data_IF_501396476457
#
_entry.id   IF_501396476457
#
_cell.length_a   1.000
_cell.length_b   1.000
_cell.length_c   1.000
_cell.angle_alpha   90.00
_cell.angle_beta   90.00
_cell.angle_gamma   90.00
#
_symmetry.space_group_name_H-M   'P 1'
#
loop_
_entity.id
_entity.type
_entity.pdbx_description
1 polymer ?
#
# COMPACT_ATOMS: atom_id res chain seq x y z
N UNK A 1 -13.38 31.02 -37.55
CA UNK A 1 -11.71 31.10 -38.04
C UNK A 1 -10.98 30.16 -37.23
N UNK A 2 -10.12 29.61 -38.62
CA UNK A 2 -9.08 28.80 -38.29
C UNK A 2 -7.96 28.84 -37.03
N UNK A 3 -7.66 28.07 -36.26
CA UNK A 3 -6.44 27.57 -35.44
C UNK A 3 -4.91 28.58 -36.06
N UNK A 4 -4.48 29.17 -34.71
CA UNK A 4 -3.12 29.55 -34.85
C UNK A 4 -2.56 28.95 -33.43
N UNK A 5 -2.16 27.34 -33.38
CA UNK A 5 -1.42 26.62 -32.12
C UNK A 5 -0.28 25.75 -33.14
N UNK A 6 0.36 26.29 -33.80
CA UNK A 6 1.56 26.25 -34.43
C UNK A 6 2.86 26.18 -34.05
N UNK A 7 3.39 27.06 -33.22
CA UNK A 7 4.28 27.74 -32.52
C UNK A 7 5.11 27.08 -31.30
N UNK A 8 4.41 26.24 -30.88
CA UNK A 8 5.57 25.82 -29.49
C UNK A 8 6.05 23.98 -29.81
N UNK A 9 5.08 23.79 -31.11
CA UNK A 9 5.89 21.67 -31.55
C UNK A 9 7.02 22.10 -32.16
N UNK A 10 7.17 23.20 -32.77
CA UNK A 10 8.86 23.64 -33.27
C UNK A 10 10.44 23.70 -33.13
N UNK A 11 9.60 23.72 -31.53
CA UNK A 11 11.19 23.87 -30.45
C UNK A 11 11.55 22.48 -29.90
N UNK A 12 10.67 21.59 -29.67
CA UNK A 12 11.24 20.51 -29.25
C UNK A 12 11.92 19.66 -30.25
N UNK A 13 11.54 19.56 -30.79
CA UNK A 13 12.02 18.76 -32.48
C UNK A 13 13.15 19.67 -33.54
N UNK A 14 13.91 20.31 -33.14
CA UNK A 14 14.92 21.25 -33.16
C UNK A 14 16.17 21.24 -32.38
N UNK A 15 16.44 19.95 -31.23
CA UNK A 15 17.41 20.34 -30.92
C UNK A 15 18.60 19.73 -31.46
N UNK A 16 19.73 20.82 -32.27
CA UNK A 16 20.40 20.21 -33.50
C UNK A 16 22.11 20.03 -32.69
N UNK A 17 21.72 18.81 -31.98
CA UNK A 17 23.05 18.02 -31.83
C UNK A 17 24.10 17.77 -32.36
N UNK A 18 24.57 19.31 -32.26
CA UNK A 18 26.24 18.83 -33.13
C UNK A 18 27.42 18.31 -31.96
N UNK A 19 27.45 16.96 -31.97
CA UNK A 19 28.36 16.62 -31.39
C UNK A 19 29.48 16.27 -31.97
N UNK A 20 31.15 16.65 -31.31
CA UNK A 20 32.38 16.38 -31.83
C UNK A 20 32.87 14.87 -31.57
N UNK A 21 33.53 14.71 -32.59
CA UNK A 21 33.89 13.03 -32.73
C UNK A 21 34.79 12.95 -31.28
N UNK A 22 34.55 11.77 -30.43
CA UNK A 22 35.14 10.84 -29.75
C UNK A 22 35.60 9.39 -30.11
N UNK A 23 36.79 9.52 -30.27
CA UNK A 23 37.80 8.58 -30.68
C UNK A 23 37.23 7.16 -30.10
N UNK A 24 36.95 5.75 -30.61
CA UNK A 24 36.48 4.68 -30.40
C UNK A 24 38.03 4.30 -29.25
N UNK A 25 37.89 4.24 -27.94
CA UNK A 25 38.08 3.16 -27.14
C UNK A 25 37.59 2.05 -27.25
N UNK A 26 37.85 1.22 -27.40
CA UNK A 26 38.01 -0.50 -27.69
C UNK A 26 37.55 -0.86 -26.07
N UNK A 27 36.44 -0.43 -25.73
CA UNK A 27 36.02 -0.97 -24.23
C UNK A 27 36.04 -3.02 -24.72
N UNK A 28 36.91 -3.61 -23.96
CA UNK A 28 37.13 -4.99 -23.88
C UNK A 28 35.72 -5.47 -23.25
N UNK A 29 35.16 -6.65 -23.57
CA UNK A 29 33.80 -7.22 -22.84
C UNK A 29 34.21 -7.37 -22.07
N UNK A 30 35.05 -7.65 -21.13
CA UNK A 30 35.80 -8.50 -20.15
C UNK A 30 35.44 -7.05 -18.83
N UNK A 31 35.57 -5.54 -19.48
CA UNK A 31 35.57 -4.57 -18.95
C UNK A 31 33.57 -4.18 -18.50
N UNK A 32 33.10 -4.39 -19.76
CA UNK A 32 31.54 -4.16 -19.73
C UNK A 32 31.06 -5.46 -18.29
N UNK A 33 30.98 -6.62 -18.56
CA UNK A 33 30.83 -7.65 -17.89
C UNK A 33 31.39 -7.31 -16.53
N UNK A 34 32.79 -7.05 -16.15
CA UNK A 34 32.81 -6.96 -14.54
C UNK A 34 32.33 -5.41 -14.27
N UNK A 35 31.80 -4.41 -15.25
CA UNK A 35 30.86 -3.24 -14.81
C UNK A 35 29.23 -3.69 -14.86
N UNK A 36 28.53 -4.58 -15.07
CA UNK A 36 27.75 -5.06 -14.96
C UNK A 36 27.77 -5.72 -13.82
N UNK A 37 28.50 -6.86 -13.32
CA UNK A 37 28.63 -7.71 -12.27
C UNK A 37 29.00 -6.58 -10.81
N UNK A 38 29.72 -5.46 -10.72
CA UNK A 38 29.74 -4.19 -9.78
C UNK A 38 28.61 -3.69 -9.52
N UNK A 39 27.62 -3.06 -10.61
CA UNK A 39 26.06 -2.68 -10.97
C UNK A 39 25.14 -3.96 -10.17
N UNK A 40 25.41 -5.32 -10.46
CA UNK A 40 24.28 -6.07 -9.85
C UNK A 40 24.41 -6.24 -8.39
N UNK A 41 25.90 -6.72 -7.87
CA UNK A 41 26.34 -6.18 -6.71
C UNK A 41 25.83 -5.40 -5.70
N UNK A 42 26.27 -3.96 -6.40
CA UNK A 42 25.65 -3.02 -5.75
C UNK A 42 23.79 -3.15 -5.86
N UNK A 43 23.30 -3.28 -6.59
CA UNK A 43 22.13 -2.85 -6.31
C UNK A 43 21.74 -4.32 -5.28
N UNK A 44 22.20 -5.55 -5.50
CA UNK A 44 22.21 -6.44 -4.44
C UNK A 44 22.09 -6.59 -2.86
N UNK A 45 23.23 -5.21 -2.82
CA UNK A 45 23.79 -4.81 -1.54
C UNK A 45 22.81 -3.63 -1.07
N UNK A 46 21.99 -2.80 -1.90
CA UNK A 46 21.12 -1.82 -1.63
C UNK A 46 19.89 -2.04 -0.72
N UNK A 47 19.36 -3.60 -1.94
CA UNK A 47 18.08 -4.11 -1.52
C UNK A 47 18.17 -4.63 -0.10
N UNK A 48 19.44 -5.17 0.36
CA UNK A 48 19.96 -5.83 2.32
C UNK A 48 19.92 -4.31 2.90
N UNK A 49 20.32 -3.39 2.36
CA UNK A 49 20.36 -2.22 3.41
C UNK A 49 19.43 -1.42 3.47
N UNK A 50 18.19 -1.27 2.34
CA UNK A 50 17.06 -0.80 2.54
C UNK A 50 15.91 -1.26 3.31
N UNK A 51 16.34 -2.58 3.69
CA UNK A 51 15.39 -3.26 5.17
C UNK A 51 15.40 -2.49 6.42
N UNK A 52 16.74 -1.82 6.41
CA UNK A 52 16.84 -1.48 7.76
C UNK A 52 16.53 -0.33 7.95
N UNK A 53 16.23 0.90 7.45
CA UNK A 53 16.21 2.11 8.13
C UNK A 53 14.81 2.98 7.53
N UNK A 54 14.02 2.47 7.00
CA UNK A 54 12.69 3.07 7.01
C UNK A 54 11.20 2.24 7.68
N UNK A 55 11.07 3.12 8.88
CA UNK A 55 9.54 2.43 9.44
C UNK A 55 9.00 0.74 9.02
N UNK A 56 9.21 0.24 10.08
CA UNK A 56 8.62 -0.86 10.00
C UNK A 56 7.48 -0.38 9.56
N UNK A 57 6.36 -0.64 8.24
CA UNK A 57 5.59 -1.39 8.00
C UNK A 57 5.68 -3.16 8.96
N UNK A 58 4.95 -3.30 9.59
CA UNK A 58 5.20 -4.72 9.87
C UNK A 58 4.91 -5.71 9.10
N UNK A 59 6.23 -6.85 8.80
CA UNK A 59 5.98 -8.08 7.43
C UNK A 59 4.51 -7.98 7.31
N UNK A 60 3.98 -8.33 6.06
CA UNK A 60 2.89 -8.81 5.77
C UNK A 60 3.28 -10.32 6.45
N UNK A 61 2.71 -10.49 7.20
CA UNK A 61 2.92 -11.64 8.11
C UNK A 61 1.37 -12.38 8.11
N UNK A 62 1.50 -13.41 7.26
CA UNK A 62 0.04 -14.21 7.11
C UNK A 62 0.34 -15.12 8.36
N UNK A 63 0.12 -14.15 10.07
CA UNK A 63 0.07 -14.66 10.90
C UNK A 63 -1.15 -14.53 11.75
N UNK A 64 -1.74 -15.60 11.42
CA UNK A 64 -2.96 -16.02 12.40
C UNK A 64 -3.70 -15.18 13.15
N UNK A 65 -3.98 -14.17 11.69
CA UNK A 65 -5.33 -12.83 12.01
C UNK A 65 -6.77 -12.85 12.97
N UNK A 66 -6.35 -14.03 13.64
CA UNK A 66 -7.71 -14.41 14.73
C UNK A 66 -7.52 -14.34 15.99
N UNK A 67 -6.21 -13.37 16.60
CA UNK A 67 -6.17 -12.65 17.79
C UNK A 67 -7.28 -12.18 18.44
N UNK A 68 -7.99 -12.66 19.56
CA UNK A 68 -8.95 -11.72 20.43
C UNK A 68 -8.65 -10.22 20.76
N UNK A 69 -9.92 -9.97 21.07
CA UNK A 69 -9.71 -8.61 21.76
C UNK A 69 -8.96 -8.46 22.95
N UNK A 70 -8.25 -8.10 23.75
CA UNK A 70 -7.99 -7.25 24.73
C UNK A 70 -9.56 -7.01 25.72
N UNK A 71 -9.37 -6.54 26.86
CA UNK A 71 -10.85 -5.93 27.29
C UNK A 71 -10.83 -4.58 27.05
N UNK A 72 -10.14 -3.70 26.83
CA UNK A 72 -10.12 -2.52 26.60
C UNK A 72 -10.68 -2.38 24.92
N UNK A 73 -10.42 -3.41 24.28
CA UNK A 73 -10.57 -3.18 22.86
C UNK A 73 -12.02 -4.19 22.56
N UNK A 74 -12.24 -4.66 23.55
CA UNK A 74 -13.50 -4.99 23.52
C UNK A 74 -14.72 -3.98 23.98
N UNK A 75 -14.28 -3.20 24.91
CA UNK A 75 -15.23 -2.28 25.50
C UNK A 75 -15.20 -1.14 24.61
N UNK A 76 -14.19 -0.80 23.67
CA UNK A 76 -14.09 0.12 22.53
C UNK A 76 -14.91 -0.52 21.27
N UNK A 77 -14.73 -1.97 20.73
CA UNK A 77 -15.79 -2.50 20.17
C UNK A 77 -17.04 -1.94 20.18
N UNK A 78 -17.84 -2.37 21.38
CA UNK A 78 -18.85 -2.43 21.36
C UNK A 78 -19.67 -0.73 21.75
N UNK A 79 -18.68 0.01 22.16
CA UNK A 79 -18.78 1.41 22.28
C UNK A 79 -19.11 2.37 20.54
N UNK A 80 -18.26 0.96 19.61
CA UNK A 80 -18.63 1.23 18.23
C UNK A 80 -19.90 0.93 17.28
N UNK A 81 -20.64 -0.60 18.20
CA UNK A 81 -21.63 -1.05 17.73
C UNK A 81 -22.92 -0.22 18.55
N UNK A 82 -22.24 -0.19 19.24
CA UNK A 82 -23.54 1.39 20.38
C UNK A 82 -23.85 2.29 19.26
N UNK A 83 -23.25 3.20 18.38
CA UNK A 83 -23.52 4.22 17.60
C UNK A 83 -24.43 3.70 16.26
N UNK A 84 -24.12 2.41 15.97
CA UNK A 84 -25.21 1.50 14.69
C UNK A 84 -26.39 0.87 15.19
N UNK A 85 -26.72 0.70 16.73
CA UNK A 85 -27.58 -0.60 17.48
C UNK A 85 -29.09 -0.26 16.80
N UNK A 86 -29.02 1.40 16.29
CA UNK A 86 -30.43 1.51 15.31
C UNK A 86 -31.10 0.70 14.08
N UNK A 87 -30.12 -0.21 13.50
CA UNK A 87 -29.84 -0.83 12.19
C UNK A 87 -29.39 -2.31 12.17
N UNK A 88 -28.69 -2.10 13.39
CA UNK A 88 -27.52 -3.47 14.14
C UNK A 88 -27.38 -3.90 15.23
N UNK A 89 -27.06 -5.27 15.23
CA UNK A 89 -27.28 -5.75 17.00
C UNK A 89 -25.40 -6.95 16.77
N UNK A 90 -25.31 -6.85 17.75
CA UNK A 90 -24.03 -7.31 17.99
C UNK A 90 -24.63 -9.51 17.87
N UNK A 91 -24.36 -10.26 16.94
CA UNK A 91 -24.79 -11.69 16.96
C UNK A 91 -23.82 -12.40 17.64
N UNK A 92 -22.38 -12.56 18.53
CA UNK A 92 -21.44 -13.12 18.85
C UNK A 92 -21.36 -12.69 20.33
N UNK A 93 -20.62 -13.78 21.30
CA UNK A 93 -20.47 -13.13 22.41
C UNK A 93 -19.33 -12.07 22.29
N UNK A 94 -19.25 -10.70 22.64
CA UNK A 94 -17.96 -9.75 22.94
C UNK A 94 -16.95 -10.46 22.91
N UNK A 95 -16.78 -11.78 23.32
CA UNK A 95 -15.22 -12.17 23.74
C UNK A 95 -14.59 -12.90 22.56
N UNK A 96 -15.56 -13.22 21.40
CA UNK A 96 -15.12 -13.81 20.43
C UNK A 96 -14.59 -12.75 19.10
N UNK A 97 -14.91 -11.33 19.17
CA UNK A 97 -14.32 -10.63 18.15
C UNK A 97 -13.23 -10.71 17.95
N UNK A 98 -12.87 -10.30 16.95
CA UNK A 98 -11.53 -10.23 16.29
C UNK A 98 -10.93 -9.05 16.61
N UNK A 99 -9.57 -8.80 16.12
CA UNK A 99 -8.87 -7.70 15.38
C UNK A 99 -9.58 -7.02 14.36
N UNK A 100 -9.76 -7.99 13.70
CA UNK A 100 -10.03 -7.86 12.27
C UNK A 100 -11.71 -7.21 11.91
N UNK A 101 -12.66 -7.46 13.06
CA UNK A 101 -14.03 -7.17 13.33
C UNK A 101 -13.94 -5.83 13.77
N UNK A 102 -12.99 -5.37 14.71
CA UNK A 102 -12.87 -3.63 15.33
C UNK A 102 -12.40 -3.32 14.32
N UNK A 103 -11.44 -3.79 13.51
CA UNK A 103 -10.77 -2.52 12.33
C UNK A 103 -11.94 -2.35 11.34
N UNK A 104 -12.70 -3.38 10.54
CA UNK A 104 -13.91 -3.34 10.26
C UNK A 104 -14.71 -1.94 10.89
N UNK A 105 -15.26 -2.18 12.26
CA UNK A 105 -16.06 -0.78 12.76
C UNK A 105 -15.47 0.33 12.21
N UNK A 106 -14.24 0.46 12.95
CA UNK A 106 -13.05 1.69 13.14
C UNK A 106 -13.32 2.43 11.76
N UNK A 107 -13.02 1.26 10.46
CA UNK A 107 -13.56 2.18 9.36
C UNK A 107 -14.89 2.71 8.65
N UNK A 108 -15.68 1.87 9.30
CA UNK A 108 -16.97 2.32 8.94
C UNK A 108 -17.09 3.47 10.05
N UNK A 109 -16.37 3.87 10.69
CA UNK A 109 -16.71 4.95 11.91
C UNK A 109 -15.96 6.00 11.50
N UNK A 110 -15.01 5.88 11.26
CA UNK A 110 -13.78 6.90 10.39
C UNK A 110 -14.31 7.05 8.67
N UNK A 111 -14.39 6.38 8.31
CA UNK A 111 -14.92 6.55 6.80
C UNK A 111 -16.00 6.42 6.02
N UNK A 112 -17.10 6.10 7.11
CA UNK A 112 -18.34 5.64 6.83
C UNK A 112 -18.81 4.52 5.70
N UNK A 113 -17.77 3.49 5.34
CA UNK A 113 -17.68 2.76 4.98
C UNK A 113 -18.63 1.65 5.30
N UNK A 114 -19.82 1.90 4.46
CA UNK A 114 -21.19 0.63 4.71
C UNK A 114 -20.85 -0.77 4.36
N UNK A 115 -19.56 -0.97 3.45
CA UNK A 115 -19.21 -2.41 2.95
C UNK A 115 -18.79 -3.14 3.94
N UNK A 116 -18.15 -2.76 5.49
CA UNK A 116 -17.60 -2.99 6.62
C UNK A 116 -18.78 -3.71 7.19
N UNK A 117 -19.59 -3.18 7.85
CA UNK A 117 -20.90 -3.47 8.36
C UNK A 117 -21.67 -4.70 7.29
N UNK A 118 -21.77 -4.45 6.30
CA UNK A 118 -22.08 -5.38 5.44
C UNK A 118 -21.44 -6.77 5.52
N UNK A 119 -20.01 -6.77 5.59
CA UNK A 119 -18.94 -7.99 6.03
C UNK A 119 -19.19 -8.78 7.41
N UNK A 120 -19.18 -7.89 8.17
CA UNK A 120 -19.62 -8.01 9.61
C UNK A 120 -20.51 -9.12 9.58
N UNK A 121 -21.83 -8.40 8.90
CA UNK A 121 -23.46 -9.15 8.71
C UNK A 121 -23.02 -10.69 7.84
N UNK A 122 -22.42 -10.14 7.23
CA UNK A 122 -22.20 -11.62 6.07
C UNK A 122 -21.39 -12.79 7.29
N UNK A 123 -20.38 -12.70 7.58
CA UNK A 123 -19.44 -13.00 8.92
C UNK A 123 -20.61 -13.50 10.46
N UNK A 124 -21.43 -13.15 10.25
CA UNK A 124 -22.44 -13.60 11.31
C UNK A 124 -21.89 -12.58 12.67
N UNK A 125 -21.00 -11.93 12.81
CA UNK A 125 -20.77 -10.71 13.81
C UNK A 125 -21.89 -9.93 14.38
N UNK A 126 -21.99 -9.22 12.88
CA UNK A 126 -23.38 -8.09 13.22
C UNK A 126 -25.07 -9.36 12.72
N UNK A 127 -25.85 -8.51 13.27
CA UNK A 127 -27.31 -8.70 12.64
C UNK A 127 -28.11 -7.73 12.20
N UNK A 128 -28.79 -7.86 11.44
CA UNK A 128 -29.66 -6.46 11.25
C UNK A 128 -30.81 -6.95 12.15
N UNK A 129 -31.07 -5.82 12.62
CA UNK A 129 -32.58 -5.64 13.40
C UNK A 129 -33.84 -5.93 12.24
#
# INVERSE_FOLDING_TARGET
MKIVLKGLIDKLFNSNSNQPKTETKTISQSEIEALVDAKLKEHTATMQATVTTEQALPPKEESNENYKLTPKQIEYALSLIEKVKNEFELAIDPTKLTIKDLNRLIAHQRYKNKGTLVNLVKKGVLKRK
#
